data_IF_942954329048
#
_entry.id   IF_942954329048
#
_cell.length_a   1.000
_cell.length_b   1.000
_cell.length_c   1.000
_cell.angle_alpha   90.00
_cell.angle_beta   90.00
_cell.angle_gamma   90.00
#
_symmetry.space_group_name_H-M   'P 1'
#
loop_
_entity.id
_entity.type
_entity.pdbx_description
1 polymer ?
#
# COMPACT_ATOMS: atom_id res chain seq x y z
N UNK A 1 43.18 32.83 16.75
CA UNK A 1 41.92 31.92 16.64
C UNK A 1 41.36 31.81 15.82
N UNK A 2 41.59 30.91 15.32
CA UNK A 2 40.17 30.47 14.16
C UNK A 2 39.14 29.55 14.12
N UNK A 3 38.30 30.12 14.61
CA UNK A 3 37.09 28.73 14.45
C UNK A 3 36.35 28.15 13.50
N UNK A 4 36.69 26.94 13.70
CA UNK A 4 36.35 25.69 12.81
C UNK A 4 34.87 25.52 12.43
N UNK A 5 34.06 26.15 12.23
CA UNK A 5 32.82 25.69 12.08
C UNK A 5 32.40 24.51 11.38
N UNK A 6 32.10 23.63 12.53
CA UNK A 6 31.84 22.14 11.84
C UNK A 6 29.93 21.94 11.30
N UNK A 7 30.16 21.84 10.25
CA UNK A 7 28.62 21.56 9.51
C UNK A 7 28.65 20.06 9.78
N UNK A 8 27.39 19.78 11.03
CA UNK A 8 26.42 18.64 10.74
C UNK A 8 25.87 18.34 9.65
N UNK A 9 26.60 17.41 8.65
CA UNK A 9 25.33 17.11 7.81
C UNK A 9 24.39 16.15 8.67
N UNK A 10 23.25 16.25 8.98
CA UNK A 10 22.32 15.43 9.35
C UNK A 10 22.17 14.64 8.22
N UNK A 11 22.25 13.15 8.34
CA UNK A 11 22.00 12.00 7.53
C UNK A 11 20.09 11.63 7.81
N UNK A 12 19.53 12.45 6.68
CA UNK A 12 18.13 12.12 6.81
C UNK A 12 17.84 10.70 6.75
N UNK A 13 17.22 10.51 8.28
CA UNK A 13 17.16 8.99 8.20
C UNK A 13 16.07 7.93 7.26
N UNK A 14 16.28 7.79 6.32
CA UNK A 14 15.22 7.35 5.28
C UNK A 14 14.72 6.44 5.84
N UNK A 15 13.53 6.26 5.86
CA UNK A 15 12.86 4.69 6.23
C UNK A 15 13.18 3.97 5.17
N UNK A 16 13.50 2.68 5.52
CA UNK A 16 14.10 1.59 4.59
C UNK A 16 12.74 1.52 3.83
N UNK A 17 12.37 1.24 2.39
CA UNK A 17 11.21 0.68 2.13
C UNK A 17 9.99 1.68 1.42
N UNK A 18 9.95 3.29 2.18
CA UNK A 18 9.36 3.87 1.51
C UNK A 18 10.41 5.22 0.47
N UNK A 19 9.39 5.69 -0.86
CA UNK A 19 9.62 6.68 -1.55
C UNK A 19 8.51 7.40 -1.56
N UNK A 20 9.04 8.67 -1.41
CA UNK A 20 8.60 10.07 -1.42
C UNK A 20 8.28 11.20 -2.81
N UNK A 21 7.81 11.81 -3.62
CA UNK A 21 8.43 12.22 -4.93
C UNK A 21 8.21 13.93 -3.82
N UNK A 22 9.49 14.31 -3.30
CA UNK A 22 9.56 15.39 -3.15
C UNK A 22 9.01 16.87 -3.83
N UNK A 23 8.62 16.82 -4.85
CA UNK A 23 8.38 17.67 -6.05
C UNK A 23 7.29 17.91 -5.82
N UNK A 24 6.35 17.19 -5.06
CA UNK A 24 4.78 16.95 -5.40
C UNK A 24 3.99 17.19 -3.56
N UNK A 25 2.85 18.27 -3.51
CA UNK A 25 2.78 18.58 -2.42
C UNK A 25 1.38 18.24 -2.35
N UNK A 26 1.73 16.70 -1.22
CA UNK A 26 0.51 16.20 -0.95
C UNK A 26 -0.34 16.80 -0.74
N UNK A 27 -0.57 17.89 -0.05
CA UNK A 27 -1.73 18.68 1.15
C UNK A 27 -2.92 19.43 -0.33
N UNK A 28 -2.32 18.95 -1.52
CA UNK A 28 -3.03 19.86 -2.87
C UNK A 28 -4.16 17.97 -3.22
N UNK A 29 -3.72 16.67 -2.53
CA UNK A 29 -4.51 16.03 -2.95
C UNK A 29 -5.63 15.67 -2.15
N UNK A 30 -7.19 15.50 -3.20
CA UNK A 30 -8.67 15.66 -2.00
C UNK A 30 -9.13 14.37 -2.68
N UNK A 31 -8.30 13.33 -3.68
CA UNK A 31 -9.32 12.36 -3.85
C UNK A 31 -8.67 11.61 -4.64
N UNK A 32 -8.97 10.34 -4.40
CA UNK A 32 -8.26 9.09 -4.40
C UNK A 32 -9.29 7.75 -4.98
N UNK A 33 -8.70 7.09 -5.99
CA UNK A 33 -9.43 5.76 -6.32
C UNK A 33 -8.22 4.71 -6.76
N UNK A 34 -9.34 3.37 -5.79
CA UNK A 34 -8.14 2.48 -4.98
C UNK A 34 -8.67 1.63 -6.33
N UNK A 35 -7.73 1.18 -6.87
CA UNK A 35 -7.80 -0.08 -8.17
C UNK A 35 -7.77 -1.43 -7.47
N UNK A 36 -7.77 -2.42 -8.33
CA UNK A 36 -7.71 -3.73 -8.32
C UNK A 36 -6.49 -4.45 -7.57
N UNK A 37 -6.09 -4.58 -6.59
CA UNK A 37 -4.80 -5.08 -6.39
C UNK A 37 -3.87 -6.25 -7.20
N UNK A 38 -3.04 -6.69 -7.61
CA UNK A 38 -2.46 -7.85 -7.95
C UNK A 38 -2.30 -9.18 -6.96
N UNK A 39 -2.60 -10.14 -7.10
CA UNK A 39 -2.19 -10.96 -6.28
C UNK A 39 -1.39 -12.36 -6.74
N UNK A 40 -0.10 -12.07 -6.12
CA UNK A 40 0.93 -13.25 -6.33
C UNK A 40 0.43 -14.32 -5.36
N UNK A 41 -0.29 -14.60 -4.38
CA UNK A 41 -0.14 -15.86 -3.58
C UNK A 41 -1.03 -17.19 -4.55
N UNK A 42 -1.29 -17.92 -3.66
CA UNK A 42 -2.04 -18.85 -3.67
C UNK A 42 -3.45 -18.92 -3.47
N UNK A 43 -4.00 -17.69 -2.47
CA UNK A 43 -5.62 -17.71 -1.88
C UNK A 43 -5.88 -16.45 -2.93
N UNK A 44 -6.96 -16.99 -3.79
CA UNK A 44 -7.93 -16.65 -4.50
C UNK A 44 -8.30 -15.08 -4.53
N UNK A 45 -8.84 -14.73 -3.26
CA UNK A 45 -9.43 -14.17 -2.93
C UNK A 45 -8.73 -13.01 -1.65
N UNK A 46 -7.21 -13.13 -1.78
CA UNK A 46 -6.32 -12.89 -1.10
C UNK A 46 -6.00 -10.92 -1.43
N UNK A 47 -6.04 -10.61 -2.19
CA UNK A 47 -5.87 -9.52 -3.22
C UNK A 47 -7.50 -8.47 -2.79
N UNK A 48 -8.19 -8.82 -2.89
CA UNK A 48 -10.01 -8.38 -2.79
C UNK A 48 -9.55 -7.98 -1.25
N UNK A 49 -9.83 -8.85 -0.23
CA UNK A 49 -9.62 -9.08 1.01
C UNK A 49 -8.89 -7.48 1.65
N UNK A 50 -7.82 -7.91 1.12
CA UNK A 50 -6.59 -7.04 1.42
C UNK A 50 -6.85 -5.78 1.13
N UNK A 51 -7.24 -5.66 -0.21
CA UNK A 51 -7.71 -4.08 -0.83
C UNK A 51 -8.90 -3.42 -0.11
N UNK A 52 -10.03 -4.44 0.59
CA UNK A 52 -10.94 -4.06 1.01
C UNK A 52 -10.57 -3.55 2.36
N UNK A 53 -9.96 -4.02 3.09
CA UNK A 53 -9.53 -3.58 4.56
C UNK A 53 -8.84 -2.90 4.24
N UNK A 54 -7.58 -2.14 3.18
CA UNK A 54 -7.31 -0.92 2.89
C UNK A 54 -7.75 0.24 2.60
N UNK A 55 -8.93 -0.16 1.68
CA UNK A 55 -10.14 1.22 1.27
C UNK A 55 -10.62 1.72 2.80
N UNK A 56 -11.09 0.60 3.29
CA UNK A 56 -11.70 1.18 4.50
C UNK A 56 -11.24 1.94 5.52
N UNK A 57 -9.97 1.61 6.07
CA UNK A 57 -8.65 1.88 6.98
C UNK A 57 -8.48 3.66 6.14
N UNK A 58 -8.44 3.47 5.21
CA UNK A 58 -7.93 4.63 4.11
C UNK A 58 -9.14 5.68 4.17
N UNK A 59 -10.23 5.08 3.94
CA UNK A 59 -11.69 5.96 4.64
C UNK A 59 -11.62 6.76 5.70
N UNK A 60 -11.27 6.02 7.09
CA UNK A 60 -11.33 6.18 8.36
C UNK A 60 -10.82 7.27 8.61
N UNK A 61 -9.43 7.42 7.96
CA UNK A 61 -8.52 8.44 8.31
C UNK A 61 -8.83 10.15 8.17
N UNK A 62 -9.62 10.02 6.90
CA UNK A 62 -10.64 11.10 6.53
C UNK A 62 -9.79 12.28 5.62
N UNK A 63 -8.49 11.34 4.97
CA UNK A 63 -7.73 12.34 4.78
C UNK A 63 -7.86 12.60 3.02
N UNK A 64 -8.22 11.44 2.39
CA UNK A 64 -8.82 11.62 0.77
C UNK A 64 -10.09 11.43 0.81
N UNK A 65 -10.96 12.03 0.07
CA UNK A 65 -12.55 11.62 -0.51
C UNK A 65 -11.87 9.96 -1.28
N UNK A 66 -12.27 8.95 -0.98
CA UNK A 66 -11.53 7.78 -1.33
C UNK A 66 -13.25 7.71 -2.74
N UNK A 67 -13.05 7.69 -3.56
CA UNK A 67 -14.23 6.57 -4.74
C UNK A 67 -14.51 5.25 -4.06
N UNK A 68 -16.04 5.02 -4.25
CA UNK A 68 -16.73 3.97 -4.51
C UNK A 68 -16.11 2.86 -4.97
N UNK A 69 -16.07 1.88 -4.58
CA UNK A 69 -15.38 0.58 -5.51
C UNK A 69 -16.15 0.72 -6.86
N UNK A 70 -17.40 0.49 -6.79
CA UNK A 70 -18.34 0.27 -7.62
C UNK A 70 -18.58 1.22 -8.78
N UNK A 71 -17.95 2.65 -8.68
CA UNK A 71 -17.58 3.45 -9.70
C UNK A 71 -16.35 3.27 -10.25
N UNK A 72 -15.15 2.75 -9.44
CA UNK A 72 -13.78 2.49 -10.15
C UNK A 72 -13.87 1.81 -10.95
N UNK A 73 -14.96 0.69 -10.39
CA UNK A 73 -15.08 -0.71 -11.30
C UNK A 73 -15.47 -0.13 -12.99
N UNK A 74 -16.90 0.58 -12.96
CA UNK A 74 -17.76 0.94 -14.27
C UNK A 74 -16.47 1.92 -14.85
N UNK A 75 -15.63 2.24 -14.26
CA UNK A 75 -14.51 3.16 -15.06
C UNK A 75 -13.53 2.29 -15.74
N UNK A 76 -13.17 1.77 -15.13
CA UNK A 76 -12.24 0.31 -15.44
C UNK A 76 -12.76 0.00 -16.96
N UNK A 77 -14.34 -0.62 -16.49
CA UNK A 77 -14.72 -0.90 -17.55
C UNK A 77 -15.14 0.11 -19.15
N UNK A 78 -14.85 1.14 -19.17
CA UNK A 78 -15.12 2.36 -19.86
C UNK A 78 -14.11 2.73 -20.81
N UNK A 79 -12.57 2.61 -20.20
CA UNK A 79 -11.60 2.40 -20.32
C UNK A 79 -10.78 1.68 -21.08
N UNK A 80 -12.03 0.04 -20.93
CA UNK A 80 -11.07 -1.31 -21.44
C UNK A 80 -10.15 -1.39 -20.79
N UNK A 81 -9.14 -1.61 -19.74
CA UNK A 81 -8.55 -1.56 -19.21
C UNK A 81 -7.73 -3.28 -18.84
N UNK A 82 -7.11 -3.21 -19.50
CA UNK A 82 -6.75 -4.97 -19.57
C UNK A 82 -6.53 -5.73 -18.06
N UNK A 83 -5.13 -5.04 -17.79
CA UNK A 83 -5.01 -5.62 -16.42
C UNK A 83 -5.02 -3.82 -15.63
N UNK A 84 -6.06 -4.03 -14.66
CA UNK A 84 -6.20 -3.12 -13.90
C UNK A 84 -5.28 -2.77 -12.47
N UNK A 85 -5.17 -4.13 -12.30
CA UNK A 85 -3.83 -4.09 -10.82
C UNK A 85 -2.51 -3.67 -11.49
N UNK A 86 -2.32 -3.22 -13.31
CA UNK A 86 -0.80 -2.86 -13.37
C UNK A 86 -1.25 -1.59 -14.63
N UNK A 87 -1.98 -0.52 -14.39
CA UNK A 87 -2.64 0.57 -15.33
C UNK A 87 -0.98 1.10 -16.19
N UNK A 88 -1.12 1.18 -17.27
CA UNK A 88 -0.10 1.86 -17.94
C UNK A 88 -0.29 3.65 -17.59
N UNK A 89 0.51 4.72 -17.68
CA UNK A 89 0.09 6.03 -17.76
C UNK A 89 -0.93 6.25 -18.56
N UNK A 90 -1.70 6.30 -19.80
CA UNK A 90 -2.29 6.49 -20.59
C UNK A 90 -4.03 6.15 -19.63
N UNK A 91 -3.52 4.35 -19.44
CA UNK A 91 -4.75 4.08 -19.23
C UNK A 91 -5.33 4.83 -17.20
N UNK A 92 -3.89 5.07 -16.81
CA UNK A 92 -4.38 5.78 -15.53
C UNK A 92 -4.61 7.50 -16.32
N UNK A 93 -4.34 7.93 -16.67
CA UNK A 93 -5.09 9.56 -17.37
C UNK A 93 -6.34 9.23 -17.80
N UNK A 94 -7.18 7.88 -18.33
CA UNK A 94 -8.02 7.70 -18.80
C UNK A 94 -9.37 7.69 -18.10
N UNK A 95 -8.45 6.93 -16.98
CA UNK A 95 -9.15 6.66 -15.66
C UNK A 95 -9.58 7.70 -14.81
N UNK A 96 -8.89 8.32 -14.71
CA UNK A 96 -9.07 9.88 -13.93
C UNK A 96 -9.63 10.65 -14.81
N UNK A 97 -9.66 11.09 -16.11
CA UNK A 97 -11.03 12.02 -16.99
C UNK A 97 -11.85 11.65 -16.59
N UNK A 98 -12.65 10.59 -16.34
CA UNK A 98 -13.36 9.88 -16.13
C UNK A 98 -13.78 9.98 -14.66
N UNK A 99 -13.09 9.63 -13.85
CA UNK A 99 -13.30 9.63 -12.09
C UNK A 99 -13.27 11.44 -11.56
N UNK A 100 -12.50 11.62 -12.31
CA UNK A 100 -12.08 13.29 -11.58
C UNK A 100 -10.84 12.87 -10.39
N UNK A 101 -10.17 12.59 -10.10
CA UNK A 101 -9.53 11.95 -9.27
C UNK A 101 -7.83 12.44 -9.24
N UNK A 102 -7.51 13.08 -7.96
CA UNK A 102 -6.10 13.38 -8.37
C UNK A 102 -5.20 12.42 -8.02
N UNK A 103 -5.16 11.21 -7.34
CA UNK A 103 -4.45 10.06 -7.40
C UNK A 103 -5.36 8.58 -7.56
N UNK A 104 -4.50 7.54 -7.74
CA UNK A 104 -5.15 6.30 -7.90
C UNK A 104 -3.75 5.58 -7.28
N UNK A 105 -4.33 4.57 -6.22
CA UNK A 105 -3.67 3.79 -5.68
C UNK A 105 -4.05 2.62 -6.23
N UNK A 106 -2.55 1.48 -6.51
CA UNK A 106 -2.59 0.38 -7.08
C UNK A 106 -1.59 -0.30 -5.98
N UNK A 107 -1.86 -1.73 -5.58
CA UNK A 107 -1.58 -2.83 -4.66
C UNK A 107 -0.63 -3.93 -5.52
N UNK A 108 0.17 -4.90 -4.78
CA UNK A 108 0.79 -6.26 -4.89
C UNK A 108 0.63 -6.44 -3.87
N UNK A 109 -0.30 -7.72 -3.58
CA UNK A 109 -0.07 -9.01 -2.45
C UNK A 109 0.56 -9.81 -2.76
N UNK A 110 1.88 -10.09 -2.26
CA UNK A 110 2.70 -11.43 -2.53
C UNK A 110 3.12 -12.37 -1.78
N UNK A 111 2.78 -12.45 -0.32
CA UNK A 111 2.25 -13.29 0.30
C UNK A 111 0.68 -12.97 1.21
N UNK A 112 0.12 -14.40 1.43
CA UNK A 112 -0.89 -14.40 2.06
C UNK A 112 -1.03 -15.90 2.25
N UNK A 113 -0.66 -16.39 3.56
CA UNK A 113 -0.75 -17.84 3.45
C UNK A 113 -0.24 -18.42 5.10
N UNK A 114 -0.49 -19.59 5.31
CA UNK A 114 -0.35 -19.90 6.80
C UNK A 114 1.50 -20.03 6.41
N UNK A 115 2.47 -20.15 7.52
CA UNK A 115 3.56 -20.41 7.58
C UNK A 115 4.12 -21.82 8.51
N UNK A 116 4.65 -22.79 8.27
CA UNK A 116 4.98 -23.64 9.14
C UNK A 116 6.68 -23.91 9.41
N UNK A 117 7.19 -23.60 10.89
CA UNK A 117 7.73 -24.33 11.32
C UNK A 117 8.21 -25.53 12.25
N UNK A 118 8.45 -26.72 12.23
CA UNK A 118 8.34 -27.32 13.03
C UNK A 118 7.20 -27.56 13.74
N UNK A 119 6.93 -27.20 15.26
CA UNK A 119 5.62 -27.13 15.54
C UNK A 119 4.64 -26.04 15.27
N UNK A 120 5.54 -24.91 15.33
CA UNK A 120 4.60 -23.70 15.08
C UNK A 120 4.30 -23.17 13.67
N UNK A 121 2.82 -22.59 14.04
CA UNK A 121 2.11 -22.26 12.71
C UNK A 121 2.40 -20.67 12.97
N UNK A 122 2.33 -19.94 11.76
CA UNK A 122 1.77 -18.19 11.74
C UNK A 122 1.45 -17.88 10.62
N UNK A 123 0.46 -16.88 10.40
CA UNK A 123 0.19 -16.67 9.30
C UNK A 123 1.52 -15.26 9.24
N UNK A 124 1.12 -15.26 7.22
CA UNK A 124 1.90 -13.90 6.83
C UNK A 124 1.78 -13.46 6.14
N UNK A 125 1.60 -11.62 5.57
CA UNK A 125 1.35 -10.81 4.93
C UNK A 125 2.47 -10.19 4.26
N UNK A 126 2.76 -9.94 2.78
CA UNK A 126 3.83 -9.18 2.01
C UNK A 126 2.65 -8.40 1.51
N UNK A 127 2.23 -7.10 1.47
CA UNK A 127 1.72 -5.87 0.58
C UNK A 127 2.93 -5.06 0.32
N UNK A 128 2.80 -4.29 -1.08
CA UNK A 128 3.19 -3.20 -1.27
C UNK A 128 2.20 -2.36 -2.07
N UNK A 129 2.13 -1.06 -1.57
CA UNK A 129 1.08 0.15 -2.18
C UNK A 129 2.25 1.23 -3.18
N UNK A 130 1.21 1.56 -4.12
CA UNK A 130 1.89 2.56 -4.99
C UNK A 130 0.71 3.57 -5.44
N UNK A 131 1.02 4.69 -5.24
CA UNK A 131 0.50 5.91 -5.41
C UNK A 131 0.64 6.73 -6.81
N UNK A 132 0.43 6.89 -7.77
CA UNK A 132 0.53 7.64 -8.78
C UNK A 132 -0.86 8.89 -8.83
N UNK A 133 0.12 10.11 -9.65
CA UNK A 133 -0.28 11.31 -9.41
C UNK A 133 -1.67 11.30 -10.58
N UNK A 134 -2.33 11.51 -10.80
CA UNK A 134 -2.77 10.88 -12.57
C UNK A 134 -2.92 12.26 -13.27
N UNK A 135 -2.16 13.32 -13.55
CA UNK A 135 -2.14 14.44 -14.20
C UNK A 135 -1.07 13.74 -15.06
N UNK A 136 0.50 13.18 -14.50
CA UNK A 136 1.35 13.10 -15.28
C UNK A 136 1.29 11.64 -15.52
N UNK A 137 0.98 11.05 -14.52
CA UNK A 137 0.94 9.23 -14.54
C UNK A 137 2.28 8.50 -13.37
N UNK A 138 3.47 10.27 -12.76
CA UNK A 138 3.99 9.45 -11.96
C UNK A 138 3.84 8.99 -10.93
N UNK A 139 5.07 8.09 -10.23
CA UNK A 139 4.48 7.27 -9.08
C UNK A 139 4.83 8.74 -7.85
N UNK A 140 4.15 8.92 -6.95
CA UNK A 140 4.30 10.08 -6.11
C UNK A 140 4.49 9.19 -4.89
N UNK A 141 3.89 8.25 -4.52
CA UNK A 141 4.46 7.44 -3.32
C UNK A 141 4.47 5.84 -3.42
N UNK A 142 5.46 5.21 -2.91
CA UNK A 142 5.54 3.64 -2.61
C UNK A 142 5.77 3.13 -1.29
N UNK A 143 5.38 2.17 -0.36
CA UNK A 143 5.85 1.80 0.37
C UNK A 143 5.59 0.61 0.53
N UNK A 144 6.15 -0.55 1.16
CA UNK A 144 5.87 -2.17 1.59
C UNK A 144 5.60 -2.06 3.10
N UNK A 145 5.15 -3.76 3.21
CA UNK A 145 5.06 -3.83 4.88
C UNK A 145 5.18 -5.63 4.45
N UNK A 146 5.42 -6.32 5.80
CA UNK A 146 5.70 -7.40 6.03
C UNK A 146 5.22 -7.71 7.37
N UNK A 147 3.95 -8.62 7.64
CA UNK A 147 3.71 -8.54 9.08
C UNK A 147 3.86 -10.28 8.92
N UNK A 148 3.22 -10.24 10.51
CA UNK A 148 3.17 -12.00 10.88
C UNK A 148 4.69 -12.96 10.89
N UNK A 149 4.52 -14.17 10.57
CA UNK A 149 5.43 -14.97 10.50
C UNK A 149 5.84 -15.63 12.18
N UNK A 150 7.09 -16.72 11.84
CA UNK A 150 7.07 -17.15 13.47
C UNK A 150 8.22 -16.55 14.00
N UNK A 151 8.05 -16.63 15.37
CA UNK A 151 9.22 -14.88 15.56
C UNK A 151 9.92 -16.49 16.50
N UNK A 152 10.91 -15.75 17.28
CA UNK A 152 12.01 -16.82 18.06
C UNK A 152 11.08 -17.53 19.59
N UNK A 153 10.73 -16.25 20.19
CA UNK A 153 9.01 -16.98 20.99
C UNK A 153 8.23 -18.19 20.25
N UNK A 154 8.01 -17.93 19.39
CA UNK A 154 6.91 -19.27 19.14
C UNK A 154 7.66 -20.33 19.19
N UNK A 155 9.19 -20.17 18.65
CA UNK A 155 9.79 -21.36 18.21
C UNK A 155 10.14 -21.82 19.63
N UNK A 156 10.69 -21.13 20.96
CA UNK A 156 10.63 -21.45 22.20
C UNK A 156 9.38 -21.69 22.90
N UNK A 157 8.39 -21.83 22.81
CA UNK A 157 6.96 -21.66 23.55
C UNK A 157 6.18 -22.40 23.15
N UNK A 158 6.13 -22.53 21.50
CA UNK A 158 5.19 -23.09 20.84
C UNK A 158 3.81 -22.03 20.96
N UNK A 159 4.18 -20.69 20.42
CA UNK A 159 2.61 -20.31 20.08
C UNK A 159 1.78 -20.23 18.86
N UNK A 160 0.90 -20.22 18.79
CA UNK A 160 -0.17 -20.13 17.61
C UNK A 160 0.11 -18.91 16.97
N UNK A 161 0.81 -18.68 16.23
CA UNK A 161 0.83 -17.05 15.27
C UNK A 161 -0.88 -16.17 15.21
N UNK A 162 -0.96 -15.34 15.31
CA UNK A 162 -2.36 -13.73 14.99
C UNK A 162 -2.99 -14.59 13.72
N UNK A 163 -4.59 -14.23 14.25
CA UNK A 163 -4.95 -14.48 12.56
C UNK A 163 -4.42 -13.72 11.66
N UNK A 164 -5.20 -13.98 10.57
CA UNK A 164 -4.75 -13.39 9.31
C UNK A 164 -5.06 -12.28 9.32
N UNK A 165 -6.38 -11.59 10.03
CA UNK A 165 -7.13 -10.50 10.02
C UNK A 165 -6.54 -10.03 10.36
N UNK A 166 -6.36 -10.03 11.80
CA UNK A 166 -5.58 -9.48 12.90
C UNK A 166 -4.00 -8.92 11.91
N UNK A 167 -3.14 -9.72 11.25
CA UNK A 167 -2.09 -9.45 10.61
C UNK A 167 -2.01 -8.65 9.03
N UNK A 168 -3.38 -8.87 8.64
CA UNK A 168 -3.64 -7.88 7.81
C UNK A 168 -3.84 -6.17 8.37
N UNK A 169 -4.96 -6.22 9.26
CA UNK A 169 -4.82 -4.57 9.55
C UNK A 169 -3.42 -4.26 10.16
N UNK A 170 -2.49 -4.96 10.74
CA UNK A 170 -1.34 -4.24 11.13
C UNK A 170 -0.31 -3.85 9.78
N UNK A 171 -0.72 -4.73 8.86
CA UNK A 171 0.37 -4.41 7.49
C UNK A 171 -0.40 -2.95 6.59
N UNK A 172 -1.71 -2.99 6.95
CA UNK A 172 -2.58 -1.91 5.99
C UNK A 172 -2.02 -0.61 7.22
N UNK A 173 -2.08 -0.55 8.63
CA UNK A 173 -1.87 -0.07 9.67
C UNK A 173 -0.44 0.71 9.36
N UNK A 174 0.57 -0.13 9.58
CA UNK A 174 1.66 0.59 8.86
C UNK A 174 1.90 1.33 7.25
N UNK A 175 1.65 1.02 6.55
CA UNK A 175 1.56 1.13 5.64
C UNK A 175 0.98 2.75 5.52
N UNK A 176 -0.23 2.77 6.00
CA UNK A 176 -1.24 4.72 6.01
C UNK A 176 -0.15 5.09 7.27
N UNK A 177 0.41 4.95 8.01
CA UNK A 177 1.38 5.58 9.05
C UNK A 177 2.56 6.08 7.96
N UNK A 178 3.01 5.03 7.37
CA UNK A 178 4.01 5.22 6.14
C UNK A 178 3.55 6.53 5.47
N UNK A 179 2.45 6.80 4.62
CA UNK A 179 1.97 7.83 4.04
C UNK A 179 1.64 8.86 4.03
N UNK A 180 0.97 8.77 5.79
CA UNK A 180 0.73 9.80 6.16
C UNK A 180 1.77 10.54 7.71
N UNK A 181 3.18 10.38 7.45
CA UNK A 181 4.19 10.85 7.91
C UNK A 181 5.21 12.12 7.65
#
# INVERSE_FOLDING_TARGET
MSVQLVFLVGCANREKGVYFNEMVDFATIETAAVLPFANLTNEQDAAERVRDVFTSMLLATGAFYVLPPGEVHRAIRRVSMVDPSAPSIDEIKSLANILGVDVVITGVVREYNLVRSGASTANIISLSLQMSETETGAVIWSASSTKGGITLSDRMFGGGGEPMNDVTLESVDELLDKLFQ
#
